data_IF_816691477820
#
_entry.id   IF_816691477820
#
_cell.length_a   1.000
_cell.length_b   1.000
_cell.length_c   1.000
_cell.angle_alpha   90.00
_cell.angle_beta   90.00
_cell.angle_gamma   90.00
#
_symmetry.space_group_name_H-M   'P 1'
#
loop_
_entity.id
_entity.type
_entity.pdbx_description
1 polymer ?
#
# COMPACT_ATOMS: atom_id res chain seq x y z
N UNK A 1 14.29 -61.43 30.38
CA UNK A 1 13.63 -61.49 29.20
C UNK A 1 12.95 -60.12 29.01
N UNK A 2 13.47 -59.06 28.30
CA UNK A 2 13.53 -57.89 28.18
C UNK A 2 12.78 -57.65 26.57
N UNK A 3 11.82 -56.87 26.45
CA UNK A 3 11.54 -56.99 25.14
C UNK A 3 10.83 -55.43 25.14
N UNK A 4 12.14 -54.58 24.54
CA UNK A 4 11.76 -53.48 23.97
C UNK A 4 11.08 -52.89 22.84
N UNK A 5 9.84 -52.10 22.77
CA UNK A 5 8.97 -51.60 21.63
C UNK A 5 9.31 -50.09 21.48
N UNK A 6 9.84 -50.40 20.41
CA UNK A 6 10.50 -48.91 19.94
C UNK A 6 9.09 -48.30 19.27
N UNK A 7 8.30 -48.08 19.57
CA UNK A 7 7.39 -47.47 18.34
C UNK A 7 7.79 -46.13 17.91
N UNK A 8 8.08 -46.52 16.46
CA UNK A 8 8.30 -45.62 15.28
C UNK A 8 7.45 -44.89 15.01
N UNK A 9 6.51 -43.59 15.29
CA UNK A 9 6.09 -42.48 15.01
C UNK A 9 6.64 -42.12 13.52
N UNK A 10 5.66 -42.52 12.34
CA UNK A 10 5.88 -42.32 11.04
C UNK A 10 5.87 -40.72 10.91
N UNK A 11 6.15 -39.50 10.68
CA UNK A 11 5.87 -38.72 10.23
C UNK A 11 5.10 -38.54 8.93
N UNK A 12 3.64 -38.68 8.39
CA UNK A 12 3.07 -38.04 7.41
C UNK A 12 3.88 -37.13 6.76
N UNK A 13 3.46 -37.19 4.93
CA UNK A 13 4.67 -36.42 4.73
C UNK A 13 4.03 -34.93 5.16
N UNK A 14 4.86 -34.03 4.86
CA UNK A 14 4.37 -32.56 5.01
C UNK A 14 3.83 -32.24 4.05
N UNK A 15 2.24 -30.88 4.21
CA UNK A 15 1.83 -30.48 2.93
C UNK A 15 2.79 -29.93 2.35
N UNK A 16 2.38 -30.19 0.78
CA UNK A 16 2.80 -29.32 0.17
C UNK A 16 2.58 -27.65 0.39
N UNK A 17 3.54 -26.68 0.16
CA UNK A 17 3.31 -25.25 0.41
C UNK A 17 2.93 -25.03 -0.57
N UNK A 18 1.50 -24.26 -0.60
CA UNK A 18 0.89 -23.89 -1.63
C UNK A 18 1.69 -22.64 -2.57
N UNK A 19 2.28 -23.19 -3.55
CA UNK A 19 3.30 -22.08 -4.06
C UNK A 19 1.98 -20.92 -4.61
N UNK A 20 2.44 -19.84 -4.24
CA UNK A 20 1.69 -18.51 -4.14
C UNK A 20 1.85 -18.59 -5.60
N UNK A 21 0.71 -18.70 -5.65
CA UNK A 21 0.59 -17.79 -7.86
C UNK A 21 1.40 -16.48 -7.67
N UNK A 22 2.15 -16.23 -8.45
CA UNK A 22 3.05 -15.26 -8.74
C UNK A 22 1.53 -14.05 -9.72
N UNK A 23 2.14 -12.86 -9.44
CA UNK A 23 1.05 -12.06 -10.04
C UNK A 23 1.62 -11.67 -11.56
N UNK A 24 0.47 -12.09 -12.56
CA UNK A 24 0.65 -12.09 -13.53
C UNK A 24 0.51 -10.55 -14.71
N UNK A 25 1.00 -10.01 -15.29
CA UNK A 25 0.97 -8.80 -15.91
C UNK A 25 2.18 -8.07 -15.75
N UNK A 26 1.88 -6.62 -16.00
CA UNK A 26 2.73 -5.65 -16.34
C UNK A 26 2.69 -4.59 -14.92
N UNK A 27 3.40 -4.01 -14.42
CA UNK A 27 3.62 -2.78 -14.04
C UNK A 27 3.68 -1.46 -14.56
N UNK A 28 2.47 -1.03 -15.07
CA UNK A 28 2.54 0.35 -15.90
C UNK A 28 2.28 1.32 -15.70
N UNK A 29 2.87 2.86 -16.22
CA UNK A 29 2.50 4.22 -16.06
C UNK A 29 0.73 4.07 -16.08
N UNK A 30 0.12 5.48 -15.17
CA UNK A 30 -1.25 5.46 -15.42
C UNK A 30 -1.30 6.47 -17.11
N UNK A 31 -1.77 6.43 -18.09
CA UNK A 31 -1.48 7.62 -19.25
C UNK A 31 -3.00 8.15 -18.86
N UNK A 32 -3.60 9.45 -19.17
CA UNK A 32 -4.81 9.92 -19.41
C UNK A 32 -5.80 9.58 -19.42
N UNK A 33 -5.77 8.60 -20.45
CA UNK A 33 -6.43 7.67 -21.63
C UNK A 33 -7.37 6.17 -20.16
N UNK A 34 -6.33 6.15 -19.13
CA UNK A 34 -6.64 5.45 -18.30
C UNK A 34 -7.60 6.02 -16.90
N UNK A 35 -7.49 7.04 -16.49
CA UNK A 35 -7.58 8.07 -15.31
C UNK A 35 -9.26 7.54 -15.27
N UNK A 36 -10.52 7.56 -16.19
CA UNK A 36 -11.63 7.68 -15.97
C UNK A 36 -11.65 5.87 -15.22
N UNK A 37 -10.99 4.84 -15.51
CA UNK A 37 -11.35 3.44 -14.78
C UNK A 37 -10.47 3.40 -13.48
N UNK A 38 -9.56 4.51 -13.23
CA UNK A 38 -8.48 4.43 -11.98
C UNK A 38 -9.76 5.18 -10.99
N UNK A 39 -10.35 6.34 -11.32
CA UNK A 39 -11.28 7.20 -10.43
C UNK A 39 -12.57 6.14 -10.01
N UNK A 40 -13.01 5.11 -11.04
CA UNK A 40 -14.38 4.56 -11.23
C UNK A 40 -13.66 3.22 -9.84
N UNK A 41 -12.49 2.90 -10.09
CA UNK A 41 -12.01 1.69 -9.15
C UNK A 41 -11.74 2.53 -7.81
N UNK A 42 -11.15 4.16 -7.32
CA UNK A 42 -10.88 4.92 -6.27
C UNK A 42 -12.12 4.78 -5.64
N UNK A 43 -13.13 5.49 -6.04
CA UNK A 43 -14.60 5.92 -5.89
C UNK A 43 -15.51 4.63 -5.45
N UNK A 44 -14.86 3.57 -5.64
CA UNK A 44 -15.76 1.96 -5.11
C UNK A 44 -14.72 2.02 -4.07
N UNK A 45 -14.10 2.36 -3.57
CA UNK A 45 -13.28 2.41 -2.03
C UNK A 45 -13.39 3.62 -1.21
N UNK A 46 -14.13 4.80 -1.93
CA UNK A 46 -13.81 5.63 -1.26
C UNK A 46 -14.37 6.15 0.51
N UNK A 47 -14.33 4.78 1.15
CA UNK A 47 -15.22 4.75 2.44
C UNK A 47 -13.73 4.65 3.28
N UNK A 48 -12.86 3.54 2.51
CA UNK A 48 -11.64 3.39 3.10
C UNK A 48 -10.65 5.07 2.47
N UNK A 49 -10.31 5.67 1.69
CA UNK A 49 -9.80 6.11 0.48
C UNK A 49 -10.40 7.99 1.09
N UNK A 50 -10.89 8.55 -0.36
CA UNK A 50 -11.99 9.58 0.04
C UNK A 50 -12.42 9.09 -1.15
N UNK A 51 -13.43 10.09 -1.54
CA UNK A 51 -13.89 10.44 -3.03
C UNK A 51 -13.12 11.35 -4.01
N UNK A 52 -13.04 11.20 -4.77
CA UNK A 52 -12.31 12.44 -5.96
C UNK A 52 -13.11 12.43 -7.02
N UNK A 53 -12.72 13.51 -8.10
CA UNK A 53 -13.09 13.81 -9.13
C UNK A 53 -12.24 14.08 -10.18
N UNK A 54 -12.81 13.52 -11.31
CA UNK A 54 -11.47 13.49 -11.96
C UNK A 54 -10.59 14.62 -12.28
N UNK A 55 -10.82 16.01 -12.12
CA UNK A 55 -9.86 16.71 -12.00
C UNK A 55 -8.69 16.81 -11.11
N UNK A 56 -9.25 16.48 -9.73
CA UNK A 56 -8.71 16.39 -9.06
C UNK A 56 -7.63 15.18 -9.07
N UNK A 57 -8.02 14.11 -9.51
CA UNK A 57 -7.44 12.41 -9.52
C UNK A 57 -6.03 13.33 -10.66
N UNK A 58 -6.28 13.77 -11.82
CA UNK A 58 -5.15 14.15 -12.73
C UNK A 58 -4.27 14.82 -11.66
N UNK A 59 -4.64 15.80 -11.27
CA UNK A 59 -3.92 16.50 -10.32
C UNK A 59 -2.84 15.90 -9.59
N UNK A 60 -3.30 15.10 -8.90
CA UNK A 60 -2.57 14.18 -7.78
C UNK A 60 -1.51 13.47 -9.04
N UNK A 61 -2.13 12.96 -9.58
CA UNK A 61 -1.31 12.27 -10.96
C UNK A 61 0.04 12.60 -11.83
N UNK A 62 0.25 13.91 -11.54
CA UNK A 62 0.67 14.89 -12.83
C UNK A 62 2.09 15.24 -11.78
N UNK A 63 1.29 15.23 -10.11
CA UNK A 63 2.42 15.47 -9.29
C UNK A 63 3.10 14.22 -8.38
N UNK A 64 2.61 13.53 -8.86
CA UNK A 64 3.30 12.17 -8.25
C UNK A 64 4.34 11.79 -8.23
N UNK A 65 5.16 11.27 -7.55
CA UNK A 65 6.38 10.62 -7.66
C UNK A 65 6.41 9.78 -8.04
N UNK A 66 5.45 8.72 -7.83
CA UNK A 66 5.04 7.07 -8.03
C UNK A 66 3.89 7.09 -8.66
N UNK A 67 3.52 6.80 -10.23
CA UNK A 67 1.98 6.26 -10.21
C UNK A 67 1.90 4.91 -10.97
N UNK A 68 1.40 4.01 -10.38
CA UNK A 68 1.56 2.66 -11.15
C UNK A 68 0.45 2.23 -11.01
N UNK A 69 -0.44 1.87 -12.01
CA UNK A 69 -1.02 0.63 -12.33
C UNK A 69 -0.87 -0.84 -12.76
N UNK A 70 -1.42 -2.43 -12.67
CA UNK A 70 -1.52 -3.19 -12.79
C UNK A 70 -3.10 -4.01 -13.58
N UNK A 71 -2.77 -4.24 -15.03
CA UNK A 71 -3.77 -4.33 -15.90
C UNK A 71 -4.40 -3.15 -16.03
N UNK A 72 -5.77 -3.26 -16.57
CA UNK A 72 -6.58 -2.10 -16.71
C UNK A 72 -6.81 -1.27 -15.49
N UNK A 73 -7.23 -1.86 -14.34
CA UNK A 73 -7.63 -1.30 -13.04
C UNK A 73 -7.67 -2.41 -11.68
N UNK A 74 -6.69 -3.79 -12.31
CA UNK A 74 -6.64 -4.67 -11.37
C UNK A 74 -6.01 -4.16 -9.98
N UNK A 75 -5.23 -3.58 -9.73
CA UNK A 75 -4.27 -2.67 -8.83
C UNK A 75 -4.07 -1.40 -9.51
N UNK A 76 -3.75 -0.24 -8.17
CA UNK A 76 -3.03 1.05 -8.43
C UNK A 76 -2.54 1.57 -7.65
N UNK A 77 -0.87 2.17 -7.59
CA UNK A 77 -1.12 2.96 -6.38
C UNK A 77 -0.19 4.16 -6.83
N UNK A 78 -0.62 5.36 -5.41
CA UNK A 78 -0.67 6.60 -6.11
C UNK A 78 0.73 6.95 -4.94
N UNK A 79 1.60 7.83 -5.27
CA UNK A 79 2.67 7.98 -4.21
C UNK A 79 3.29 9.64 -4.79
N UNK A 80 3.50 10.38 -3.45
CA UNK A 80 4.16 11.56 -3.62
C UNK A 80 5.13 12.25 -3.12
N UNK A 81 6.15 12.74 -3.19
CA UNK A 81 7.47 12.85 -2.77
C UNK A 81 7.18 14.36 -1.89
N UNK A 82 8.34 14.65 -0.92
CA UNK A 82 8.83 15.90 -0.16
C UNK A 82 8.22 16.96 -1.28
N UNK A 83 8.42 17.46 -2.24
CA UNK A 83 8.14 18.51 -2.85
C UNK A 83 6.44 18.42 -3.75
N UNK A 84 5.83 18.04 -3.44
CA UNK A 84 4.72 17.68 -3.58
C UNK A 84 3.64 18.90 -3.04
N UNK A 85 2.90 19.67 -4.30
CA UNK A 85 1.81 20.76 -3.56
C UNK A 85 0.83 19.96 -2.93
N UNK A 86 0.35 19.64 -2.09
CA UNK A 86 -0.44 18.74 -1.67
C UNK A 86 -0.48 18.96 -0.51
N UNK A 87 -2.68 19.66 -0.53
CA UNK A 87 -2.59 19.68 0.77
C UNK A 87 -3.76 19.21 1.75
N UNK A 88 -3.44 17.67 0.97
CA UNK A 88 -3.98 17.02 2.51
C UNK A 88 -3.19 16.90 3.92
N UNK A 89 -3.93 16.96 5.07
CA UNK A 89 -3.66 16.98 6.06
C UNK A 89 -2.94 15.77 6.80
N UNK A 90 -3.24 14.66 6.30
CA UNK A 90 -2.10 14.01 6.49
C UNK A 90 -0.66 13.73 6.38
N UNK A 91 -0.72 14.00 4.44
CA UNK A 91 0.53 14.76 4.04
C UNK A 91 0.96 15.59 4.58
N UNK A 92 0.77 17.16 4.92
CA UNK A 92 0.93 18.09 5.74
C UNK A 92 1.82 17.80 7.36
N UNK A 93 1.04 16.53 7.67
CA UNK A 93 1.21 16.08 9.26
C UNK A 93 3.00 15.54 8.91
N UNK A 94 3.14 14.31 8.21
CA UNK A 94 4.63 14.32 7.69
C UNK A 94 5.24 14.98 7.11
N UNK A 95 5.11 16.12 6.37
CA UNK A 95 5.93 16.85 5.69
C UNK A 95 6.58 17.96 6.97
N UNK A 96 5.92 18.33 8.24
CA UNK A 96 6.46 18.89 9.33
C UNK A 96 7.72 18.17 9.87
N UNK A 97 7.44 16.79 9.55
CA UNK A 97 8.00 16.18 10.62
C UNK A 97 9.45 15.12 10.02
N UNK A 98 9.11 15.25 8.87
CA UNK A 98 10.55 14.20 7.74
C UNK A 98 10.56 15.41 6.41
N UNK A 99 11.94 15.26 5.93
CA UNK A 99 12.55 16.16 5.39
C UNK A 99 12.69 15.27 3.84
N UNK A 100 12.88 14.44 3.50
CA UNK A 100 12.84 13.25 2.54
C UNK A 100 12.33 11.88 2.61
N UNK A 101 10.82 12.00 1.86
CA UNK A 101 10.05 10.95 2.27
C UNK A 101 9.30 10.83 0.55
N UNK A 102 8.91 9.53 0.76
CA UNK A 102 7.69 9.41 -0.22
C UNK A 102 6.28 9.05 0.79
N UNK A 103 5.60 9.54 0.50
CA UNK A 103 3.94 9.30 0.91
C UNK A 103 3.39 8.34 0.09
N UNK A 104 3.27 7.02 0.81
CA UNK A 104 1.54 6.62 -0.24
C UNK A 104 0.21 6.66 0.29
N UNK A 105 -0.33 7.66 -1.07
CA UNK A 105 -1.75 8.61 -0.89
C UNK A 105 -2.42 7.37 -0.83
N UNK A 106 -2.51 6.29 -1.74
CA UNK A 106 -3.16 5.67 -2.06
C UNK A 106 -2.61 4.12 -2.86
N UNK A 107 -3.49 3.03 -1.96
CA UNK A 107 -3.22 1.60 -2.91
C UNK A 107 -4.78 1.09 -2.76
N UNK A 108 -4.93 0.61 -4.01
CA UNK A 108 -6.34 0.15 -4.00
C UNK A 108 -6.32 -1.30 -5.28
N UNK A 109 -6.45 -2.53 -4.66
CA UNK A 109 -6.84 -3.88 -5.52
C UNK A 109 -8.12 -4.33 -5.97
N UNK A 110 -8.84 -4.31 -6.62
CA UNK A 110 -9.89 -4.65 -7.06
C UNK A 110 -10.41 -5.78 -6.36
N UNK A 111 -11.68 -5.75 -6.23
CA UNK A 111 -12.16 -6.83 -5.57
C UNK A 111 -12.02 -8.54 -6.30
N UNK A 112 -11.93 -8.59 -7.51
CA UNK A 112 -12.12 -9.73 -8.18
C UNK A 112 -10.10 -9.86 -8.39
N UNK A 113 -9.23 -9.10 -7.95
CA UNK A 113 -7.95 -8.80 -8.24
C UNK A 113 -7.11 -9.45 -6.39
N UNK A 114 -8.21 -9.62 -5.38
CA UNK A 114 -7.63 -9.44 -4.11
C UNK A 114 -6.66 -10.94 -4.06
N UNK A 115 -6.18 -11.02 -2.96
CA UNK A 115 -5.38 -12.55 -2.64
C UNK A 115 -4.22 -12.90 -4.07
N UNK A 116 -4.04 -12.39 -4.92
CA UNK A 116 -2.92 -12.12 -5.85
C UNK A 116 -1.89 -11.92 -5.73
N UNK A 117 -1.70 -10.77 -4.24
CA UNK A 117 -0.41 -10.01 -4.03
C UNK A 117 -0.14 -8.91 -4.70
N UNK A 118 -0.99 -8.33 -5.55
CA UNK A 118 -0.76 -7.12 -6.13
C UNK A 118 -0.42 -5.66 -5.55
N UNK A 119 -0.86 -5.81 -4.60
CA UNK A 119 -0.61 -4.34 -3.67
C UNK A 119 0.88 -5.08 -3.43
N UNK A 120 1.59 -6.22 -2.60
CA UNK A 120 2.99 -6.14 -2.53
C UNK A 120 4.12 -5.98 -3.42
N UNK A 121 3.11 -6.21 -5.00
CA UNK A 121 4.19 -6.22 -6.00
C UNK A 121 4.28 -5.17 -6.56
N UNK A 122 3.41 -3.71 -6.36
CA UNK A 122 3.66 -2.52 -6.15
C UNK A 122 4.39 -1.76 -5.14
N UNK A 123 3.94 -1.96 -4.52
CA UNK A 123 4.69 -1.56 -3.16
C UNK A 123 6.49 -2.28 -3.32
N UNK A 124 6.94 -3.01 -3.46
CA UNK A 124 8.04 -3.46 -4.02
C UNK A 124 8.91 -2.90 -5.25
N UNK A 125 7.83 -2.72 -6.08
CA UNK A 125 8.11 -1.65 -6.79
C UNK A 125 9.02 -0.07 -6.87
N UNK A 126 7.79 0.08 -5.99
CA UNK A 126 7.70 1.85 -4.95
C UNK A 126 9.33 1.56 -4.51
N UNK A 127 9.38 0.48 -3.88
CA UNK A 127 10.44 0.66 -2.59
C UNK A 127 11.94 0.98 -3.47
N UNK A 128 12.08 0.01 -4.80
CA UNK A 128 13.03 -0.12 -5.86
C UNK A 128 13.36 1.74 -6.14
N UNK A 129 12.35 2.41 -6.39
CA UNK A 129 12.60 3.66 -7.03
C UNK A 129 12.71 4.60 -6.14
N UNK A 130 12.46 4.41 -4.80
CA UNK A 130 12.35 5.39 -3.46
C UNK A 130 13.87 5.28 -2.97
N UNK A 131 14.16 4.03 -2.95
CA UNK A 131 15.67 3.92 -2.88
C UNK A 131 17.03 4.41 -3.94
N UNK A 132 16.58 4.35 -5.07
CA UNK A 132 16.93 4.61 -6.32
C UNK A 132 17.16 6.35 -6.22
N UNK A 133 15.88 6.89 -6.18
CA UNK A 133 15.78 8.36 -5.82
C UNK A 133 16.48 8.72 -4.47
N UNK A 134 17.21 7.71 -3.27
CA UNK A 134 17.64 8.04 -2.34
C UNK A 134 17.05 8.92 -1.11
N UNK A 135 15.92 8.73 -1.28
CA UNK A 135 14.54 8.98 -0.02
C UNK A 135 14.90 8.44 1.10
N UNK A 136 14.44 8.70 2.21
CA UNK A 136 15.12 8.07 3.64
C UNK A 136 13.78 7.09 4.01
N UNK A 137 12.33 7.29 4.08
CA UNK A 137 11.61 7.00 4.46
C UNK A 137 10.30 6.99 3.65
N UNK A 138 9.37 5.71 3.76
CA UNK A 138 8.10 5.49 2.91
C UNK A 138 7.06 5.93 4.43
N UNK A 139 5.87 6.98 4.16
CA UNK A 139 4.72 7.01 5.18
C UNK A 139 3.66 6.43 4.32
N UNK A 140 2.76 6.59 4.79
CA UNK A 140 1.18 6.10 4.85
C UNK A 140 0.24 6.76 6.05
N UNK A 141 -1.37 6.99 5.57
CA UNK A 141 -1.70 7.06 6.53
C UNK A 141 -2.88 5.66 6.78
N UNK A 142 -3.20 5.06 8.26
CA UNK A 142 -4.33 4.02 8.52
C UNK A 142 -5.09 4.20 8.99
N UNK A 143 -6.68 4.28 8.04
CA UNK A 143 -7.98 4.74 8.75
C UNK A 143 -7.94 3.65 10.18
N UNK A 144 -8.28 4.21 11.05
CA UNK A 144 -8.55 3.67 13.44
C UNK A 144 -9.91 3.51 13.05
N UNK A 145 -10.32 4.26 12.76
CA UNK A 145 -11.87 4.42 12.48
C UNK A 145 -12.61 5.04 11.42
N UNK A 146 -13.21 4.42 10.18
CA UNK A 146 -13.61 3.21 10.51
C UNK A 146 -12.42 1.70 10.22
N UNK A 147 -12.45 1.35 11.03
CA UNK A 147 -10.84 -0.12 10.99
C UNK A 147 -10.60 -0.30 9.59
N UNK A 148 -9.15 -0.63 9.15
CA UNK A 148 -9.03 -1.35 7.79
C UNK A 148 -7.84 -2.30 8.37
N UNK A 149 -8.75 -3.85 8.57
CA UNK A 149 -7.38 -4.68 8.91
C UNK A 149 -6.78 -5.40 7.90
N UNK A 150 -6.92 -5.14 6.38
CA UNK A 150 -6.54 -5.44 5.52
C UNK A 150 -5.36 -4.26 5.08
N UNK A 151 -5.74 -3.67 5.37
CA UNK A 151 -4.52 -2.46 5.25
C UNK A 151 -3.56 -2.47 6.61
N UNK A 152 -4.03 -2.71 7.39
CA UNK A 152 -2.75 -2.79 8.85
C UNK A 152 -1.93 -4.01 8.58
N UNK A 153 -2.56 -5.06 8.38
CA UNK A 153 -2.18 -6.63 7.60
C UNK A 153 -0.66 -6.81 6.90
N UNK A 154 -1.05 -5.62 5.77
CA UNK A 154 -0.10 -5.25 4.62
C UNK A 154 0.54 -4.60 4.69
N UNK A 155 0.68 -3.31 5.75
CA UNK A 155 1.66 -2.36 6.38
C UNK A 155 2.40 -2.84 6.90
N UNK A 156 1.87 -3.98 8.41
CA UNK A 156 2.82 -4.30 9.38
C UNK A 156 4.02 -5.85 8.50
N UNK A 157 3.16 -5.98 7.37
CA UNK A 157 3.84 -7.26 6.91
C UNK A 157 5.23 -6.59 5.69
N UNK A 158 4.72 -5.04 5.97
CA UNK A 158 5.55 -4.49 4.79
C UNK A 158 6.76 -3.89 5.70
N UNK A 159 6.60 -4.19 6.77
CA UNK A 159 7.94 -3.22 7.94
C UNK A 159 7.36 -2.16 8.27
N UNK A 160 6.30 -1.43 8.03
CA UNK A 160 5.77 -0.01 8.64
C UNK A 160 5.31 -0.51 10.44
N UNK A 161 5.51 0.64 10.69
CA UNK A 161 5.69 0.63 12.23
C UNK A 161 5.27 1.82 11.89
N UNK A 162 3.93 2.05 13.39
CA UNK A 162 3.26 3.27 13.74
C UNK A 162 4.21 4.41 14.36
N UNK A 163 3.39 5.90 14.04
CA UNK A 163 4.57 6.95 14.16
C UNK A 163 3.23 7.96 14.78
N UNK A 164 2.71 7.98 14.75
CA UNK A 164 1.42 8.87 15.33
C UNK A 164 -0.10 8.53 14.89
N UNK A 165 -1.00 9.54 15.38
CA UNK A 165 -1.97 9.53 15.24
C UNK A 165 -3.19 11.25 15.09
N UNK A 166 -3.57 11.71 14.41
CA UNK A 166 -4.63 12.18 14.42
C UNK A 166 -5.86 12.18 14.32
N UNK A 167 -6.64 12.93 14.63
CA UNK A 167 -8.29 12.93 14.40
C UNK A 167 -8.30 14.58 13.43
N UNK A 168 -8.32 13.59 12.00
CA UNK A 168 -9.14 14.61 10.69
C UNK A 168 -10.34 15.19 10.72
N UNK A 169 -10.71 15.86 9.81
CA UNK A 169 -12.09 16.24 9.06
C UNK A 169 -12.84 16.91 10.29
N UNK A 170 -12.33 18.15 11.45
CA UNK A 170 -12.90 17.99 12.09
C UNK A 170 -13.05 16.85 13.16
N UNK A 171 -12.12 16.19 13.46
CA UNK A 171 -12.81 14.92 14.61
C UNK A 171 -13.19 13.94 14.14
N UNK A 172 -13.82 13.71 13.00
CA UNK A 172 -15.07 13.04 12.68
C UNK A 172 -13.68 11.84 11.90
N UNK A 173 -12.81 11.74 12.08
CA UNK A 173 -12.17 10.53 10.98
C UNK A 173 -10.95 10.25 12.07
N UNK A 174 -10.50 9.69 12.74
CA UNK A 174 -9.63 9.15 12.96
C UNK A 174 -8.29 8.48 12.06
N UNK A 175 -6.82 8.44 12.15
CA UNK A 175 -5.68 7.87 11.32
C UNK A 175 -4.95 7.75 12.06
N UNK A 176 -4.29 6.76 11.95
CA UNK A 176 -2.53 6.28 12.28
C UNK A 176 -1.78 6.60 11.16
N UNK A 177 -0.15 7.00 11.67
CA UNK A 177 0.40 7.15 11.13
C UNK A 177 1.86 6.02 10.48
N UNK A 178 1.86 5.55 9.72
CA UNK A 178 3.15 4.48 9.82
C UNK A 178 4.19 5.19 9.00
N UNK A 179 5.34 4.57 9.41
CA UNK A 179 6.34 5.23 8.54
C UNK A 179 7.20 3.58 8.92
N UNK A 180 8.11 3.18 6.91
CA UNK A 180 9.06 2.72 6.84
C UNK A 180 10.76 3.15 6.74
N UNK A 181 11.25 3.00 7.47
CA UNK A 181 12.87 3.49 7.08
C UNK A 181 12.67 2.83 5.87
N UNK A 182 14.08 3.78 4.30
CA UNK A 182 14.83 2.90 3.33
C UNK A 182 16.17 2.72 3.90
N UNK A 183 16.54 1.77 3.77
CA UNK A 183 17.72 1.56 5.07
C UNK A 183 18.92 1.88 4.12
N UNK A 184 19.79 2.40 3.97
CA UNK A 184 21.06 2.96 2.70
C UNK A 184 21.67 1.64 3.04
#
# INVERSE_FOLDING_TARGET
MSISERDGIERGPRPAALRRRQPTGTIDTIPPAAEPIILALNNAHAVELSWLELARLSLLLRQAFYARRIGAADAFLVALDHRAQYDSPNYQWFRERYSRFVYVDRVVVSPMARGLGLARWLYADLFRQVAAARHDTVLCEINLDPPNPASDALHGSLGFAEVGRAAIHGGTKTVRYFARPMRG
#
